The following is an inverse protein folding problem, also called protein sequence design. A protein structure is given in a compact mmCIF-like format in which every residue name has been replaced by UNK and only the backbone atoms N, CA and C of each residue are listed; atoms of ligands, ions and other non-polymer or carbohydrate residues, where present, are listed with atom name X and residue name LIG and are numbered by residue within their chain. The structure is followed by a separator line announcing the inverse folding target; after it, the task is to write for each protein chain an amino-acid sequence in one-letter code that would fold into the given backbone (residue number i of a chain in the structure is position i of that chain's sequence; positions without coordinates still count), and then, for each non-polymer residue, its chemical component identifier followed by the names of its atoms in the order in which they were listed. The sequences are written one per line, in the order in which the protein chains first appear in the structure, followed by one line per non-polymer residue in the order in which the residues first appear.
data_IF_935296894657
#
_entry.id   IF_935296894657
#
_cell.length_a   1.000
_cell.length_b   1.000
_cell.length_c   1.000
_cell.angle_alpha   90.00
_cell.angle_beta   90.00
_cell.angle_gamma   90.00
#
_symmetry.space_group_name_H-M   'P 1'
#
loop_
_entity.id
_entity.type
_entity.pdbx_description
1 polymer ?
#
# COMPACT_ATOMS: atom_id res chain seq x y z
N UNK A 1 -11.05 0.48 -33.19
CA UNK A 1 -13.00 1.65 -33.51
C UNK A 1 -14.29 0.83 -33.15
N UNK A 2 -15.21 0.21 -33.88
CA UNK A 2 -16.14 0.01 -33.45
C UNK A 2 -16.51 -0.49 -31.97
N UNK A 3 -15.48 -1.16 -31.51
CA UNK A 3 -15.76 -1.92 -29.85
C UNK A 3 -15.74 -0.49 -29.16
N UNK A 4 -14.95 0.17 -29.05
CA UNK A 4 -14.79 1.53 -28.36
C UNK A 4 -15.63 2.65 -28.45
N UNK A 5 -16.09 2.89 -29.55
CA UNK A 5 -17.57 3.79 -29.49
C UNK A 5 -18.80 2.88 -29.16
N UNK A 6 -19.12 1.77 -29.61
CA UNK A 6 -20.32 1.26 -29.10
C UNK A 6 -20.36 1.19 -27.32
N UNK A 7 -19.13 0.88 -26.66
CA UNK A 7 -18.94 0.32 -25.49
C UNK A 7 -19.12 2.07 -24.37
N UNK A 8 -18.22 2.94 -24.92
CA UNK A 8 -17.77 4.32 -24.37
C UNK A 8 -19.18 5.19 -24.81
N UNK A 9 -19.58 5.04 -25.93
CA UNK A 9 -20.46 6.15 -26.57
C UNK A 9 -19.79 7.32 -27.16
N UNK A 10 -17.93 7.04 -27.34
CA UNK A 10 -17.26 8.20 -27.80
C UNK A 10 -16.87 7.98 -29.28
N UNK A 11 -17.24 8.68 -30.18
CA UNK A 11 -16.60 8.57 -31.42
C UNK A 11 -15.07 9.52 -31.62
N UNK A 12 -14.24 8.50 -31.46
CA UNK A 12 -12.17 8.34 -32.08
C UNK A 12 -12.26 9.00 -33.26
N UNK A 13 -11.59 9.83 -33.84
CA UNK A 13 -11.21 10.22 -35.19
C UNK A 13 -9.83 9.61 -35.36
N UNK A 14 -9.77 8.35 -36.41
CA UNK A 14 -8.89 7.91 -36.68
C UNK A 14 -7.59 8.43 -36.56
N UNK A 15 -7.06 9.97 -36.99
CA UNK A 15 -6.07 10.64 -36.57
C UNK A 15 -5.80 11.01 -35.28
N UNK A 16 -6.37 10.45 -34.26
CA UNK A 16 -6.01 10.42 -33.33
C UNK A 16 -5.11 9.10 -32.36
N UNK A 17 -5.59 8.22 -33.35
CA UNK A 17 -4.98 7.00 -32.84
C UNK A 17 -3.36 6.83 -32.82
N UNK A 18 -2.93 7.53 -33.78
CA UNK A 18 -1.61 8.15 -34.35
C UNK A 18 -1.25 9.45 -33.19
N UNK A 19 -1.76 9.97 -33.03
CA UNK A 19 -1.45 11.03 -31.98
C UNK A 19 -1.09 10.88 -30.80
N UNK A 20 -1.90 9.73 -30.13
CA UNK A 20 -2.20 9.25 -29.10
C UNK A 20 -1.79 7.56 -29.14
N UNK A 21 -0.93 7.25 -29.11
CA UNK A 21 -0.55 5.67 -29.64
C UNK A 21 -0.69 4.77 -28.47
N UNK A 22 -0.38 5.89 -27.08
CA UNK A 22 -0.73 4.67 -26.12
C UNK A 22 -1.90 4.96 -25.13
N UNK A 23 -2.69 4.21 -24.52
CA UNK A 23 -3.58 4.21 -23.55
C UNK A 23 -3.40 5.67 -22.80
N UNK A 24 -2.89 5.92 -22.06
CA UNK A 24 -2.38 6.76 -21.76
C UNK A 24 -2.33 8.35 -22.26
N UNK A 25 -1.85 8.28 -23.51
CA UNK A 25 -2.12 9.62 -24.32
C UNK A 25 -4.04 9.72 -24.97
N UNK A 26 -4.22 7.99 -25.16
CA UNK A 26 -5.82 8.01 -25.19
C UNK A 26 -6.67 8.32 -24.43
N UNK A 27 -6.65 8.21 -23.52
CA UNK A 27 -7.34 8.11 -21.74
C UNK A 27 -7.58 9.96 -22.00
N UNK A 28 -6.18 10.58 -22.46
CA UNK A 28 -6.31 12.23 -21.86
C UNK A 28 -6.96 12.63 -23.27
N UNK A 29 -7.17 12.15 -24.65
CA UNK A 29 -7.58 12.67 -25.36
C UNK A 29 -9.24 12.47 -25.07
N UNK A 30 -9.84 11.18 -24.61
CA UNK A 30 -10.92 10.50 -23.93
C UNK A 30 -11.46 11.89 -23.09
N UNK A 31 -11.08 11.93 -21.96
CA UNK A 31 -11.27 13.08 -21.14
C UNK A 31 -11.49 14.04 -21.92
N UNK A 32 -10.75 15.07 -22.53
CA UNK A 32 -11.25 16.38 -22.92
C UNK A 32 -12.18 16.09 -23.87
N UNK A 33 -12.55 15.13 -24.61
CA UNK A 33 -13.52 15.25 -25.40
C UNK A 33 -14.99 15.21 -24.63
N UNK A 34 -14.85 14.14 -23.49
CA UNK A 34 -15.88 13.76 -22.43
C UNK A 34 -16.15 15.53 -21.37
N UNK A 35 -15.16 16.71 -21.48
CA UNK A 35 -15.81 17.57 -20.78
C UNK A 35 -16.57 18.25 -21.69
N UNK A 36 -16.71 18.41 -23.23
CA UNK A 36 -17.76 18.82 -23.76
C UNK A 36 -19.05 18.55 -23.81
N UNK A 37 -19.67 17.70 -23.22
CA UNK A 37 -20.93 16.94 -22.90
C UNK A 37 -21.09 16.66 -21.19
N UNK A 38 -21.73 17.37 -20.93
CA UNK A 38 -22.11 17.80 -19.13
C UNK A 38 -22.12 16.58 -18.66
N UNK A 39 -21.08 15.21 -18.48
CA UNK A 39 -21.21 14.51 -17.14
C UNK A 39 -20.09 15.36 -16.34
N UNK A 40 -20.60 15.84 -15.54
CA UNK A 40 -20.12 16.53 -14.61
C UNK A 40 -19.55 15.09 -13.76
N UNK A 41 -19.14 14.24 -13.98
CA UNK A 41 -17.74 13.22 -12.76
C UNK A 41 -17.13 14.32 -12.20
N UNK A 42 -17.82 15.23 -11.11
CA UNK A 42 -16.78 15.86 -10.29
C UNK A 42 -15.17 15.94 -10.18
N UNK A 43 -14.99 16.33 -10.69
CA UNK A 43 -13.47 16.74 -10.76
C UNK A 43 -12.84 17.37 -9.51
N UNK A 44 -12.63 16.06 -8.63
CA UNK A 44 -12.02 16.65 -7.56
C UNK A 44 -10.74 16.52 -7.51
N UNK A 45 -9.72 17.10 -8.17
CA UNK A 45 -8.37 16.46 -8.13
C UNK A 45 -7.54 15.82 -6.74
N UNK A 46 -6.69 14.59 -6.80
CA UNK A 46 -6.42 14.36 -5.78
C UNK A 46 -5.06 15.13 -5.40
N UNK A 47 -4.92 16.04 -4.01
CA UNK A 47 -4.24 16.43 -3.77
C UNK A 47 -3.87 16.37 -2.18
N UNK A 48 -2.52 16.71 -2.09
CA UNK A 48 -2.19 16.36 -0.94
C UNK A 48 -3.09 17.09 0.65
N UNK A 49 -3.21 16.67 1.44
CA UNK A 49 -3.93 17.19 2.37
C UNK A 49 -3.09 17.57 3.35
N UNK A 50 -3.46 18.68 4.19
CA UNK A 50 -2.93 19.01 5.27
C UNK A 50 -2.37 18.51 6.60
N UNK A 51 -1.16 18.06 6.81
CA UNK A 51 -0.98 17.34 8.05
C UNK A 51 -1.15 17.81 9.06
N UNK A 52 -2.38 18.33 9.28
CA UNK A 52 -2.94 19.13 10.56
C UNK A 52 -2.57 17.99 11.95
N UNK A 53 -1.87 18.62 12.86
CA UNK A 53 -1.40 17.55 13.62
C UNK A 53 -2.51 16.43 14.82
N UNK A 54 -3.88 17.38 14.71
CA UNK A 54 -4.84 16.57 15.25
C UNK A 54 -6.09 15.99 14.52
N UNK A 55 -5.60 16.59 13.38
CA UNK A 55 -6.83 15.65 11.94
C UNK A 55 -7.78 14.30 12.20
N UNK A 56 -8.63 14.34 12.30
CA UNK A 56 -9.18 12.73 12.07
C UNK A 56 -9.21 11.75 10.81
N UNK A 57 -8.20 12.15 10.31
CA UNK A 57 -7.63 11.60 8.50
C UNK A 57 -9.40 10.42 8.46
N UNK A 58 -10.10 10.14 7.64
CA UNK A 58 -10.79 9.10 7.25
C UNK A 58 -9.96 7.85 6.83
N UNK A 59 -10.58 6.81 6.96
CA UNK A 59 -10.06 5.48 6.24
C UNK A 59 -10.67 5.36 4.89
N UNK A 60 -10.17 4.67 3.92
CA UNK A 60 -10.20 4.34 2.69
C UNK A 60 -11.59 3.42 2.90
N UNK A 61 -12.41 3.28 1.66
CA UNK A 61 -13.74 2.51 1.67
C UNK A 61 -13.30 1.10 1.98
N UNK A 62 -12.47 0.78 1.29
CA UNK A 62 -11.21 -0.74 1.60
C UNK A 62 -10.93 -1.15 2.86
N UNK A 63 -10.13 -0.11 3.50
CA UNK A 63 -9.38 0.11 4.70
C UNK A 63 -10.42 -0.05 5.87
N UNK A 64 -12.13 0.86 6.00
CA UNK A 64 -13.13 0.75 6.29
C UNK A 64 -13.77 -0.37 6.50
N UNK A 65 -13.69 -1.45 5.28
CA UNK A 65 -14.43 -2.79 5.34
C UNK A 65 -13.45 -3.82 6.31
N UNK A 66 -12.63 -3.55 5.87
CA UNK A 66 -11.03 -4.51 6.90
C UNK A 66 -11.32 -4.16 8.38
N UNK A 67 -11.33 -2.84 8.74
CA UNK A 67 -11.56 -2.33 9.72
C UNK A 67 -12.38 -2.90 10.58
N UNK A 68 -13.94 -3.00 9.94
CA UNK A 68 -14.99 -3.77 10.49
C UNK A 68 -14.54 -5.37 10.81
N UNK A 69 -13.98 -6.06 9.63
CA UNK A 69 -13.95 -7.09 9.97
C UNK A 69 -13.33 -7.51 10.60
N UNK A 70 -11.89 -6.69 11.39
CA UNK A 70 -10.91 -7.23 11.70
C UNK A 70 -11.59 -6.82 13.55
N UNK A 71 -12.32 -6.02 13.70
CA UNK A 71 -13.21 -6.03 15.14
C UNK A 71 -14.18 -7.10 15.31
N UNK A 72 -14.51 -7.77 14.59
CA UNK A 72 -15.52 -8.70 14.70
C UNK A 72 -14.42 -10.00 14.95
N UNK A 73 -14.55 -10.79 16.65
CA UNK A 73 -13.50 -11.58 17.16
C UNK A 73 -13.14 -12.69 16.50
N UNK A 74 -13.42 -13.03 15.41
CA UNK A 74 -13.15 -14.24 14.66
C UNK A 74 -11.74 -14.02 14.10
N UNK A 75 -10.48 -14.75 13.81
CA UNK A 75 -9.30 -14.81 13.33
C UNK A 75 -8.60 -13.11 13.22
N UNK A 76 -8.14 -13.00 14.33
CA UNK A 76 -7.26 -11.64 13.99
C UNK A 76 -6.30 -11.65 13.52
N UNK A 77 -5.38 -12.67 12.80
CA UNK A 77 -4.22 -12.97 12.03
C UNK A 77 -4.66 -13.01 10.38
N UNK A 78 -6.29 -13.22 9.96
CA UNK A 78 -6.68 -13.44 8.52
C UNK A 78 -6.02 -12.62 7.54
N UNK A 79 -5.70 -11.22 7.97
CA UNK A 79 -5.55 -10.46 7.18
C UNK A 79 -3.95 -10.23 7.34
N UNK A 80 -3.19 -11.21 7.68
CA UNK A 80 -1.71 -11.12 7.45
C UNK A 80 -1.30 -11.30 6.35
N UNK A 81 -0.87 -10.41 5.50
CA UNK A 81 0.14 -10.98 4.60
C UNK A 81 1.78 -10.85 4.67
N UNK A 82 2.04 -12.54 4.60
CA UNK A 82 3.77 -12.92 4.67
C UNK A 82 4.26 -12.72 3.79
N UNK A 83 5.45 -12.33 3.42
CA UNK A 83 6.05 -13.16 1.63
C UNK A 83 7.50 -12.93 2.56
N UNK A 84 8.43 -14.11 1.75
CA UNK A 84 9.68 -14.62 2.31
C UNK A 84 10.63 -14.35 0.81
N UNK A 85 11.45 -13.79 0.87
CA UNK A 85 12.36 -13.06 0.17
C UNK A 85 14.01 -13.82 0.30
N UNK A 86 14.39 -14.81 -0.57
CA UNK A 86 15.74 -15.34 -0.74
C UNK A 86 16.99 -14.41 -0.90
N UNK A 87 17.95 -14.19 0.09
CA UNK A 87 18.93 -13.44 -0.17
C UNK A 87 20.28 -14.36 -0.08
N UNK A 88 20.73 -14.00 -1.35
CA UNK A 88 22.66 -15.06 -1.11
C UNK A 88 23.57 -14.17 -1.62
N UNK A 89 24.26 -14.37 -0.59
CA UNK A 89 25.67 -13.59 -0.62
C UNK A 89 25.68 -12.71 0.91
N UNK A 90 26.77 -12.33 1.20
CA UNK A 90 26.75 -11.52 2.56
C UNK A 90 25.35 -10.42 2.65
N UNK A 91 25.09 -10.42 4.04
CA UNK A 91 24.05 -8.92 4.16
C UNK A 91 24.81 -8.33 5.16
N UNK A 92 24.56 -7.26 5.23
CA UNK A 92 25.03 -6.19 6.25
C UNK A 92 23.56 -6.01 6.80
N UNK A 93 23.46 -6.20 8.11
CA UNK A 93 22.22 -6.33 8.38
C UNK A 93 22.47 -4.96 8.99
N UNK A 94 23.13 -3.82 9.61
CA UNK A 94 23.02 -2.86 9.73
C UNK A 94 22.73 -1.73 8.76
N UNK A 95 23.21 -1.94 7.63
CA UNK A 95 22.96 -1.18 6.60
C UNK A 95 21.08 -2.00 5.97
N UNK A 96 21.08 -2.63 5.97
CA UNK A 96 19.21 -3.35 6.36
C UNK A 96 18.46 -2.90 6.95
N UNK A 97 18.93 -2.49 8.66
CA UNK A 97 17.66 -1.86 9.64
C UNK A 97 17.81 -0.45 9.04
N UNK A 98 18.64 0.28 8.68
CA UNK A 98 18.84 1.35 8.21
C UNK A 98 18.19 2.05 7.19
N UNK A 99 17.73 0.71 6.26
CA UNK A 99 16.94 0.85 4.76
C UNK A 99 15.55 0.99 4.75
N UNK A 100 15.49 -0.31 6.26
CA UNK A 100 14.00 -0.93 6.55
C UNK A 100 13.90 0.98 7.26
N UNK A 101 13.91 1.20 8.24
CA UNK A 101 14.02 2.66 8.52
C UNK A 101 13.70 3.94 7.93
N UNK A 102 13.90 4.01 6.55
CA UNK A 102 14.07 5.35 5.69
C UNK A 102 13.00 4.46 4.67
N UNK A 103 12.50 3.42 4.63
CA UNK A 103 11.26 2.99 3.84
C UNK A 103 9.98 3.18 4.97
N UNK A 104 10.26 3.28 5.81
CA UNK A 104 8.75 3.40 7.12
C UNK A 104 8.85 4.75 7.45
N UNK A 105 9.72 5.66 6.89
CA UNK A 105 9.59 7.02 7.27
C UNK A 105 9.18 7.31 6.27
N UNK A 106 9.75 7.16 4.69
CA UNK A 106 9.17 7.80 3.41
C UNK A 106 7.45 7.51 3.28
N UNK A 107 6.74 5.91 3.55
CA UNK A 107 5.92 5.87 3.71
C UNK A 107 4.78 6.21 5.05
N UNK A 108 3.83 6.87 4.81
CA UNK A 108 3.19 7.15 5.86
C UNK A 108 2.33 6.20 6.15
N UNK A 109 1.86 5.33 5.46
CA UNK A 109 1.25 4.22 5.80
C UNK A 109 1.46 3.42 6.51
N UNK A 110 3.14 2.71 7.00
CA UNK A 110 3.81 2.13 7.41
C UNK A 110 3.87 2.21 8.65
N UNK A 111 3.66 3.43 8.97
CA UNK A 111 3.30 4.16 9.95
C UNK A 111 2.11 4.75 10.67
N UNK A 112 1.09 3.95 10.16
CA UNK A 112 -0.40 4.51 10.84
C UNK A 112 -0.86 3.34 11.28
N UNK A 113 -1.31 3.69 12.77
CA UNK A 113 -2.38 3.21 13.26
C UNK A 113 -4.23 3.63 13.10
N UNK A 114 -4.73 2.80 13.64
CA UNK A 114 -6.43 2.99 13.32
C UNK A 114 -7.64 3.02 14.37
N UNK A 115 -7.54 3.93 15.22
CA UNK A 115 -8.44 4.14 16.34
C UNK A 115 -10.09 4.41 15.89
N UNK A 116 -10.77 3.90 16.65
CA UNK A 116 -12.20 4.38 17.04
C UNK A 116 -12.52 5.52 16.77
N UNK A 117 -13.42 6.31 16.61
CA UNK A 117 -13.50 7.33 16.89
C UNK A 117 -15.27 7.18 17.43
N UNK A 118 -15.95 8.80 17.84
CA UNK A 118 -17.78 8.72 18.14
C UNK A 118 -18.31 8.22 16.97
N UNK A 119 -18.06 8.30 15.78
CA UNK A 119 -18.37 7.69 14.81
C UNK A 119 -18.23 6.56 14.03
N UNK A 120 -17.12 7.01 13.18
CA UNK A 120 -16.01 6.40 12.18
C UNK A 120 -15.08 6.08 12.94
N UNK A 121 -13.96 4.69 12.48
CA UNK A 121 -12.52 4.77 12.55
C UNK A 121 -11.80 6.11 11.64
N UNK A 122 -10.74 6.58 12.28
CA UNK A 122 -9.41 7.31 11.52
C UNK A 122 -7.94 6.57 11.46
N UNK A 123 -7.49 7.44 10.81
CA UNK A 123 -6.05 6.77 10.80
C UNK A 123 -5.12 7.87 11.71
N UNK A 124 -4.61 7.45 12.01
CA UNK A 124 -3.14 7.84 13.13
C UNK A 124 -2.05 7.69 12.64
N UNK A 125 -0.86 9.18 12.36
CA UNK A 125 0.17 8.56 11.72
C UNK A 125 1.25 9.31 12.38
N UNK A 126 2.19 8.24 12.93
CA UNK A 126 3.11 8.61 14.12
C UNK A 126 4.01 9.11 13.35
N UNK A 127 4.54 10.26 14.00
CA UNK A 127 5.51 10.60 13.38
C UNK A 127 7.07 10.00 12.99
N UNK A 128 7.32 9.05 13.89
CA UNK A 128 8.28 7.60 13.62
C UNK A 128 7.88 6.55 14.32
N UNK A 129 8.50 5.57 13.96
CA UNK A 129 8.30 4.34 14.26
C UNK A 129 9.23 3.31 14.67
N UNK A 130 9.43 3.21 16.02
CA UNK A 130 11.21 2.32 15.83
C UNK A 130 10.31 0.60 15.55
N UNK A 131 11.09 -0.26 14.43
CA UNK A 131 10.65 -1.02 13.78
C UNK A 131 11.78 -2.05 13.69
N UNK A 132 12.05 -3.28 15.14
CA UNK A 132 13.40 -3.78 14.99
C UNK A 132 13.36 -5.00 14.40
N UNK A 133 14.43 -5.12 13.31
CA UNK A 133 14.92 -6.50 12.93
C UNK A 133 14.45 -7.49 13.56
N UNK A 134 14.05 -8.68 13.53
CA UNK A 134 13.68 -9.77 14.03
C UNK A 134 14.74 -10.68 13.77
N UNK A 135 15.41 -11.41 14.25
CA UNK A 135 16.93 -12.06 13.59
C UNK A 135 16.61 -13.53 14.45
N UNK A 136 16.73 -14.61 13.33
CA UNK A 136 16.40 -16.18 13.77
C UNK A 136 17.16 -16.66 13.19
N UNK A 137 18.48 -17.18 14.22
CA UNK A 137 19.12 -17.90 13.32
C UNK A 137 19.17 -19.58 13.27
N UNK A 138 18.49 -20.22 12.00
CA UNK A 138 18.60 -21.62 11.60
C UNK A 138 20.01 -22.47 11.10
N UNK A 139 21.34 -21.55 11.41
CA UNK A 139 22.39 -21.80 11.15
C UNK A 139 22.53 -23.62 10.81
N UNK A 140 22.34 -24.33 12.42
CA UNK A 140 21.88 -25.38 12.72
C UNK A 140 20.93 -26.49 12.19
N UNK A 141 20.01 -25.78 12.52
CA UNK A 141 18.76 -26.34 12.13
C UNK A 141 18.12 -26.71 10.56
N UNK A 142 19.10 -26.01 10.23
CA UNK A 142 18.41 -26.09 8.41
C UNK A 142 16.94 -25.74 7.98
N UNK A 143 16.60 -26.55 6.86
CA UNK A 143 15.19 -25.90 6.32
C UNK A 143 14.10 -25.91 6.95
N UNK A 144 14.08 -27.18 8.29
CA UNK A 144 12.55 -27.84 8.64
C UNK A 144 12.03 -26.72 9.72
N UNK A 145 13.17 -25.64 10.07
CA UNK A 145 12.69 -24.60 11.11
C UNK A 145 11.73 -23.57 10.12
N UNK A 146 12.27 -23.27 9.08
CA UNK A 146 11.65 -22.08 8.28
C UNK A 146 10.00 -22.12 8.31
N UNK A 147 9.36 -23.55 8.08
CA UNK A 147 7.72 -23.27 8.18
C UNK A 147 7.59 -23.15 9.31
N UNK A 148 8.01 -23.59 10.44
CA UNK A 148 7.70 -23.04 11.57
C UNK A 148 7.40 -21.27 12.20
N UNK A 149 8.97 -20.94 11.39
CA UNK A 149 8.79 -19.74 11.20
C UNK A 149 7.94 -18.87 10.98
N UNK A 150 7.58 -19.29 9.47
CA UNK A 150 6.22 -18.54 8.51
C UNK A 150 4.92 -18.85 9.16
N UNK A 151 4.65 -20.01 9.91
CA UNK A 151 3.31 -20.31 10.13
C UNK A 151 2.97 -19.52 11.82
N UNK A 152 4.19 -19.32 12.39
CA UNK A 152 4.26 -17.75 13.76
C UNK A 152 3.85 -16.79 13.19
N UNK A 153 4.77 -16.16 12.09
CA UNK A 153 4.26 -15.30 11.62
C UNK A 153 2.73 -14.74 10.93
N UNK A 154 2.54 -16.03 10.41
CA UNK A 154 0.79 -15.66 9.79
C UNK A 154 0.12 -15.89 10.86
N UNK A 155 -0.06 -16.35 12.10
CA UNK A 155 -0.64 -16.89 12.93
C UNK A 155 -0.68 -15.40 14.03
N UNK A 156 0.42 -14.79 13.75
CA UNK A 156 0.43 -13.71 14.70
C UNK A 156 0.09 -12.39 14.54
N UNK A 157 -1.29 -12.19 15.26
CA UNK A 157 -2.43 -11.15 15.01
C UNK A 157 -1.51 -9.16 14.97
N UNK A 158 -1.71 -8.81 14.44
CA UNK A 158 -1.54 -7.15 14.45
C UNK A 158 -2.79 -6.40 15.15
N UNK A 159 -2.09 -6.17 16.39
CA UNK A 159 -3.09 -4.96 16.64
C UNK A 159 -2.91 -3.33 15.93
N UNK A 160 -4.57 -3.24 15.52
CA UNK A 160 -4.63 -2.54 14.33
C UNK A 160 -4.60 -1.16 15.27
N UNK A 161 -4.93 -0.80 16.32
CA UNK A 161 -4.60 0.34 17.39
C UNK A 161 -3.33 1.27 18.06
N UNK A 162 -2.61 -0.08 18.03
CA UNK A 162 -0.85 0.37 18.50
C UNK A 162 -0.10 0.16 17.91
N UNK A 163 0.12 -0.86 16.93
CA UNK A 163 0.96 -1.25 15.55
C UNK A 163 2.25 -1.60 16.44
N UNK A 164 3.42 -1.43 15.61
CA UNK A 164 3.27 -1.24 14.08
C UNK A 164 2.61 -2.51 13.11
N UNK A 165 2.42 -1.72 12.29
CA UNK A 165 1.08 -2.16 11.69
C UNK A 165 1.79 -3.58 10.23
N UNK A 166 3.62 -3.86 10.41
CA UNK A 166 4.60 -4.54 9.94
C UNK A 166 5.90 -5.48 10.91
N UNK A 167 6.68 -6.31 10.36
CA UNK A 167 7.72 -6.79 10.89
C UNK A 167 8.34 -7.12 9.33
N UNK A 168 9.47 -7.35 10.04
CA UNK A 168 10.74 -8.12 9.16
C UNK A 168 11.22 -8.81 9.90
N UNK A 169 11.33 -10.85 9.83
CA UNK A 169 12.26 -11.20 10.63
C UNK A 169 13.26 -11.53 9.37
N UNK A 170 14.56 -11.71 9.67
CA UNK A 170 15.73 -12.59 8.93
C UNK A 170 15.89 -13.77 9.31
N UNK A 171 15.77 -14.42 8.72
CA UNK A 171 15.90 -16.33 9.12
C UNK A 171 17.70 -16.17 8.36
N UNK A 172 18.17 -17.05 9.28
CA UNK A 172 20.04 -16.79 8.47
C UNK A 172 20.32 -18.27 8.51
N UNK A 173 20.48 -18.93 7.49
CA UNK A 173 20.12 -20.74 7.13
C UNK A 173 22.13 -20.85 7.13
N UNK A 174 22.86 -20.29 7.56
CA UNK A 174 24.58 -19.62 7.25
C UNK A 174 25.03 -18.35 6.92
N UNK A 175 26.02 -18.13 6.13
CA UNK A 175 26.55 -16.93 6.07
C UNK A 175 26.31 -16.60 4.83
N UNK A 176 26.20 -17.00 4.04
CA UNK A 176 25.86 -16.45 2.17
C UNK A 176 24.23 -16.71 2.29
N UNK A 177 23.54 -17.32 3.08
CA UNK A 177 22.03 -17.35 2.79
C UNK A 177 21.03 -17.13 3.75
N UNK A 178 20.20 -16.00 3.47
CA UNK A 178 19.24 -15.71 4.44
C UNK A 178 17.79 -15.18 3.77
N UNK A 179 16.67 -15.49 4.58
CA UNK A 179 15.10 -15.31 4.21
C UNK A 179 14.78 -14.12 4.98
N UNK A 180 14.42 -13.17 4.00
CA UNK A 180 13.67 -12.14 4.88
C UNK A 180 12.52 -11.84 4.54
N UNK A 181 11.66 -12.29 5.43
CA UNK A 181 10.60 -12.26 5.72
C UNK A 181 9.67 -10.94 6.50
N UNK A 182 8.61 -10.67 5.02
CA UNK A 182 7.99 -9.34 5.78
C UNK A 182 6.68 -9.63 5.90
N UNK A 183 5.90 -9.16 7.00
CA UNK A 183 4.97 -9.70 7.37
C UNK A 183 3.85 -8.47 7.91
N UNK A 184 3.08 -8.08 7.43
CA UNK A 184 2.38 -6.86 6.96
C UNK A 184 1.01 -7.25 7.20
N UNK A 185 -0.31 -6.21 8.03
CA UNK A 185 -1.20 -5.95 7.92
C UNK A 185 -2.03 -5.87 6.79
N UNK A 186 -3.03 -6.08 5.47
CA UNK A 186 -3.56 -6.05 4.72
C UNK A 186 -3.93 -4.73 3.94
N UNK A 187 -4.87 -4.24 5.85
CA UNK A 187 -5.23 -2.67 6.11
C UNK A 187 -4.22 -1.78 5.28
N UNK A 188 -2.92 -2.19 5.49
CA UNK A 188 -1.87 -0.71 5.40
C UNK A 188 -1.10 -1.06 3.85
N UNK A 189 -1.60 -2.39 3.24
CA UNK A 189 -0.63 -2.70 2.09
C UNK A 189 -1.32 -3.58 1.03
N UNK A 190 -1.10 -4.09 -0.51
CA UNK A 190 -1.23 -4.73 -0.80
C UNK A 190 -0.62 -5.44 -1.96
N UNK A 191 -0.90 -6.63 -2.49
CA UNK A 191 0.24 -6.87 -3.46
C UNK A 191 1.49 -6.44 -4.28
N UNK A 192 0.37 -5.21 -5.08
CA UNK A 192 1.51 -4.37 -6.00
C UNK A 192 2.43 -3.18 -4.91
N UNK A 193 1.59 -2.63 -3.69
CA UNK A 193 2.77 -2.13 -2.87
C UNK A 193 3.94 -2.89 -2.34
N UNK A 194 3.54 -4.20 -2.06
CA UNK A 194 4.59 -5.09 -1.61
C UNK A 194 6.24 -4.83 -3.07
N UNK A 195 5.44 -5.10 -4.30
CA UNK A 195 6.84 -4.73 -4.74
C UNK A 195 7.22 -3.52 -4.75
N UNK A 196 6.60 -2.58 -4.77
CA UNK A 196 7.28 -1.09 -5.04
C UNK A 196 8.21 -0.83 -3.47
N UNK A 197 7.43 -1.39 -2.17
CA UNK A 197 8.59 -1.31 -0.91
C UNK A 197 9.95 -2.10 -1.24
N UNK A 198 9.80 -3.81 -1.79
CA UNK A 198 10.59 -4.01 -1.75
C UNK A 198 11.83 -3.52 -3.02
N UNK A 199 11.35 -2.97 -4.29
CA UNK A 199 12.30 -2.42 -5.20
C UNK A 199 12.53 -1.45 -4.68
N UNK A 200 11.99 -0.08 -3.63
CA UNK A 200 12.93 0.62 -2.86
C UNK A 200 14.07 0.67 -1.98
N UNK A 201 13.21 -0.64 -0.89
CA UNK A 201 14.20 -1.65 -0.16
C UNK A 201 15.40 -1.83 -0.50
N UNK A 202 15.55 -2.32 -1.39
CA UNK A 202 16.43 -2.96 -2.51
C UNK A 202 17.80 -1.34 -2.51
N UNK A 203 16.73 -0.52 -3.33
CA UNK A 203 17.70 0.59 -3.78
C UNK A 203 18.20 1.23 -2.47
N UNK A 204 17.19 1.82 -1.58
CA UNK A 204 17.87 2.10 -0.22
C UNK A 204 18.77 1.24 0.45
N UNK A 205 18.89 0.16 0.64
CA UNK A 205 20.33 -1.06 1.05
C UNK A 205 21.44 -0.47 0.21
N UNK A 206 21.47 -0.80 -0.82
CA UNK A 206 22.35 -0.70 -1.70
C UNK A 206 23.34 0.83 -1.73
N UNK A 207 22.36 2.07 -1.48
CA UNK A 207 22.78 3.36 -1.03
C UNK A 207 23.74 3.05 0.24
N UNK A 208 22.97 2.66 1.18
CA UNK A 208 23.61 2.58 2.28
C UNK A 208 24.67 1.88 1.83
N UNK A 209 24.96 0.55 1.50
CA UNK A 209 26.59 -0.08 1.39
C UNK A 209 27.45 0.50 0.49
N UNK A 210 26.79 1.51 0.19
CA UNK A 210 28.15 2.09 -0.77
C UNK A 210 28.02 3.51 -0.59
N UNK A 211 27.31 3.89 0.87
CA UNK A 211 27.62 5.33 1.55
C UNK A 211 27.11 6.74 0.30
N UNK A 212 26.09 6.43 -0.57
CA UNK A 212 25.46 7.02 -1.13
C UNK A 212 23.87 7.61 -1.03
N UNK A 213 23.72 8.65 -1.08
CA UNK A 213 22.64 8.82 -1.04
C UNK A 213 21.37 7.73 -2.02
N UNK A 214 20.72 7.64 -1.56
CA UNK A 214 19.39 7.18 -2.47
C UNK A 214 18.56 7.95 -3.48
N UNK A 215 18.34 7.12 -4.58
CA UNK A 215 18.00 7.65 -5.75
C UNK A 215 16.46 7.48 -5.99
N UNK A 216 15.39 7.59 -5.05
CA UNK A 216 14.03 7.59 -4.94
C UNK A 216 13.39 8.64 -5.67
N UNK A 217 12.56 9.07 -6.33
CA UNK A 217 11.46 10.08 -6.27
C UNK A 217 10.73 10.38 -5.57
N UNK A 218 10.44 11.72 -5.19
CA UNK A 218 9.57 12.11 -4.61
C UNK A 218 8.04 11.69 -4.81
N UNK A 219 7.54 11.52 -3.17
CA UNK A 219 6.12 10.95 -2.65
C UNK A 219 5.30 12.37 -2.89
N UNK A 220 4.24 12.88 -4.05
CA UNK A 220 4.08 14.07 -3.22
C UNK A 220 2.44 13.60 -2.93
N UNK A 221 2.41 12.54 -2.78
CA UNK A 221 1.02 12.14 -2.52
C UNK A 221 1.31 10.64 -1.52
N UNK A 222 0.64 10.73 -0.64
CA UNK A 222 0.46 9.50 0.67
C UNK A 222 -0.79 8.85 0.43
N UNK A 223 -0.88 7.31 0.88
CA UNK A 223 -2.09 6.96 0.55
C UNK A 223 -2.91 7.85 1.74
N UNK A 224 -2.82 8.18 2.42
CA UNK A 224 -3.39 9.31 3.40
C UNK A 224 -4.75 10.17 2.66
N UNK A 225 -3.75 11.19 1.46
CA UNK A 225 -4.51 11.63 0.67
C UNK A 225 -5.39 10.84 -0.34
N UNK A 226 -5.18 10.35 -0.71
CA UNK A 226 -6.19 9.23 -0.92
C UNK A 226 -6.93 8.90 -0.78
N UNK A 227 -6.58 8.34 0.86
CA UNK A 227 -8.55 8.06 1.65
C UNK A 227 -8.97 9.49 1.64
N UNK A 228 -8.44 10.72 1.98
CA UNK A 228 -9.25 12.01 1.71
C UNK A 228 -10.18 12.09 0.82
N UNK A 229 -9.67 12.28 -0.42
CA UNK A 229 -9.91 12.12 -1.65
C UNK A 229 -11.15 11.51 -2.04
N UNK A 230 -11.02 10.05 -1.74
CA UNK A 230 -11.80 9.25 -1.84
C UNK A 230 -13.15 9.57 -1.28
N UNK A 231 -12.92 9.65 0.51
CA UNK A 231 -14.06 10.24 0.97
C UNK A 231 -14.95 10.92 0.31
N UNK A 232 -14.14 12.37 0.37
CA UNK A 232 -15.00 13.66 -0.61
C UNK A 232 -15.81 13.32 -1.42
N UNK A 233 -15.43 11.96 -2.48
CA UNK A 233 -15.80 11.72 -4.31
C UNK A 233 -16.95 10.92 -3.59
N UNK A 234 -16.85 10.14 -2.66
CA UNK A 234 -17.82 9.42 -2.53
C UNK A 234 -18.83 9.76 -1.49
N UNK A 235 -19.41 10.86 -0.80
CA UNK A 235 -19.96 12.01 -0.36
C UNK A 235 -20.53 12.74 -1.32
N UNK A 236 -21.76 12.42 -1.45
CA UNK A 236 -22.36 13.27 -2.74
C UNK A 236 -23.40 12.15 -3.30
N UNK A 237 -23.80 12.80 -4.60
CA UNK A 237 -24.65 12.22 -5.65
C UNK A 237 -24.04 11.12 -6.26
N UNK A 238 -23.13 10.60 -6.08
CA UNK A 238 -22.02 9.21 -6.65
C UNK A 238 -22.45 8.39 -5.61
N UNK A 239 -23.11 8.34 -4.49
CA UNK A 239 -24.02 7.27 -3.71
C UNK A 239 -25.49 6.87 -4.16
N UNK A 240 -26.03 7.33 -5.16
CA UNK A 240 -26.78 6.86 -6.01
C UNK A 240 -26.95 6.12 -7.21
N UNK A 241 -25.52 6.18 -7.72
CA UNK A 241 -24.93 5.59 -8.85
C UNK A 241 -24.17 4.08 -8.46
N UNK A 242 -24.51 3.80 -6.95
CA UNK A 242 -24.09 2.38 -6.78
C UNK A 242 -25.32 1.48 -6.89
N UNK A 243 -26.46 2.28 -6.04
CA UNK A 243 -27.64 1.54 -6.11
C UNK A 243 -28.14 0.69 -6.86
N UNK A 244 -27.69 0.90 -8.41
CA UNK A 244 -27.44 -0.19 -9.51
C UNK A 244 -26.63 -1.55 -9.48
N UNK A 245 -25.98 -1.64 -8.46
CA UNK A 245 -24.99 -3.04 -8.24
C UNK A 245 -25.61 -3.75 -7.50
N UNK A 246 -26.51 -3.74 -6.34
CA UNK A 246 -27.54 -4.15 -5.08
C UNK A 246 -28.45 -4.27 -6.12
N UNK A 247 -29.15 -4.18 -7.00
CA UNK A 247 -30.44 -4.37 -7.36
C UNK A 247 -30.23 -5.41 -8.72
N UNK A 248 -29.13 -6.27 -8.70
CA UNK A 248 -28.66 -7.05 -9.76
C UNK A 248 -28.50 -8.56 -9.34
N UNK A 249 -28.23 -8.46 -8.07
CA UNK A 249 -28.73 -9.83 -7.27
C UNK A 249 -29.71 -10.11 -6.62
#
# INVERSE_FOLDING_TARGET
MARISNRLGIEIPLLQIFEAPTISLLSKYIESVNTSNNCSTGDYPLVPTPRETEADIPLSLTQQGMWFLAQLKDNRAAYNLVRAFVITGSLDTTSLENAIATLIDRHEILRTTFEAGEGMPFQRISSHIGLPLSIVDLSTEGFDGIEEVILQEQNRPFDLIQGPLLRFTLICLGQEKQILLLTMHHIISDDWSIQVLLSELSSLYTAGLTQKSPSLPALPIQYVDYAAWQRHRFTGEFRDSQIKWVRLL
#
